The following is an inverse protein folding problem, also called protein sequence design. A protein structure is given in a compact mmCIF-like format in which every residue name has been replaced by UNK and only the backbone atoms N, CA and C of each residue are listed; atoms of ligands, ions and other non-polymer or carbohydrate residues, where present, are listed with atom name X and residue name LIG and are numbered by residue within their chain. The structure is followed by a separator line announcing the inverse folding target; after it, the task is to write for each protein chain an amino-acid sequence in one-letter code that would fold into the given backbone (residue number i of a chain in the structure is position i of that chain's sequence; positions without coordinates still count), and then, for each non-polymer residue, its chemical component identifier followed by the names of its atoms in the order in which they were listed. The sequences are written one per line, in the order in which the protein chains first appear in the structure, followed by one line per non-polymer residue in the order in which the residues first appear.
data_IF_418907380792
#
_entry.id   IF_418907380792
#
_cell.length_a   1.000
_cell.length_b   1.000
_cell.length_c   1.000
_cell.angle_alpha   90.00
_cell.angle_beta   90.00
_cell.angle_gamma   90.00
#
_symmetry.space_group_name_H-M   'P 1'
#
loop_
_entity.id
_entity.type
_entity.pdbx_description
1 polymer ?
#
# COMPACT_ATOMS: atom_id res chain seq x y z
N UNK A 1 2.35 11.75 24.58
CA UNK A 1 2.97 11.82 23.51
C UNK A 1 2.30 11.47 22.35
N UNK A 2 2.13 11.81 21.03
CA UNK A 2 1.67 11.10 20.24
C UNK A 2 2.26 10.37 19.05
N UNK A 3 2.37 9.60 18.89
CA UNK A 3 2.88 8.27 17.57
C UNK A 3 2.41 9.11 16.46
N UNK A 4 3.83 9.51 15.79
CA UNK A 4 3.19 9.10 14.26
C UNK A 4 2.40 8.35 13.73
N UNK A 5 1.31 8.43 12.84
CA UNK A 5 0.95 7.72 11.65
C UNK A 5 1.66 7.22 11.17
N UNK A 6 1.55 5.91 10.88
CA UNK A 6 2.55 4.81 10.12
C UNK A 6 1.78 4.79 8.79
N UNK A 7 2.24 4.52 7.84
CA UNK A 7 1.92 3.97 6.59
C UNK A 7 2.82 2.80 6.22
N UNK A 8 2.56 1.82 5.23
CA UNK A 8 3.05 0.53 5.33
C UNK A 8 3.14 0.44 3.46
N UNK A 9 4.02 0.76 3.19
CA UNK A 9 4.65 -0.18 1.35
C UNK A 9 5.58 -1.33 1.49
N UNK A 10 4.52 -1.90 0.71
CA UNK A 10 4.96 -3.06 0.03
C UNK A 10 5.60 -3.15 -1.06
N UNK A 11 7.02 -2.68 -1.34
CA UNK A 11 7.83 -3.05 -2.83
C UNK A 11 8.57 -3.03 -2.78
N UNK A 12 9.56 -3.19 -3.71
CA UNK A 12 11.05 -3.32 -3.78
C UNK A 12 12.09 -1.87 -5.09
N UNK A 13 10.95 -1.51 -5.50
CA UNK A 13 11.38 -0.60 -6.36
C UNK A 13 11.77 0.63 -5.49
N UNK A 14 13.41 0.83 -6.06
CA UNK A 14 13.94 2.37 -4.89
C UNK A 14 13.67 3.56 -5.54
N UNK A 15 13.01 3.63 -6.72
CA UNK A 15 12.86 4.93 -7.47
C UNK A 15 11.26 5.54 -6.34
N UNK A 16 10.34 4.42 -6.35
CA UNK A 16 9.42 4.63 -5.49
C UNK A 16 9.31 4.75 -3.85
N UNK A 17 10.34 3.84 -3.86
CA UNK A 17 10.51 4.14 -1.92
C UNK A 17 10.91 5.55 -2.14
N UNK A 18 12.19 6.03 -2.52
CA UNK A 18 12.09 7.30 -2.26
C UNK A 18 11.36 8.65 -2.53
N UNK A 19 9.88 7.86 -3.28
CA UNK A 19 9.31 8.90 -3.25
C UNK A 19 7.89 8.76 -2.31
N UNK A 20 7.54 7.85 -2.35
CA UNK A 20 6.73 7.41 -1.17
C UNK A 20 7.45 7.91 -0.07
N UNK A 21 8.73 7.94 0.45
CA UNK A 21 9.13 8.50 1.91
C UNK A 21 9.17 9.86 1.86
N UNK A 22 9.54 10.77 0.67
CA UNK A 22 9.67 12.14 0.71
C UNK A 22 8.17 12.37 1.14
N UNK A 23 6.89 12.18 0.01
CA UNK A 23 5.68 12.76 0.30
C UNK A 23 5.57 12.27 1.58
N UNK A 24 5.35 10.91 2.00
CA UNK A 24 4.83 10.95 3.43
C UNK A 24 5.21 12.01 4.07
N UNK A 25 6.62 12.46 4.20
CA UNK A 25 7.30 12.76 5.31
C UNK A 25 6.89 14.28 5.47
N UNK A 26 6.33 14.37 4.27
CA UNK A 26 5.80 16.14 3.80
C UNK A 26 4.30 15.88 4.41
N UNK A 27 3.40 14.73 4.51
CA UNK A 27 2.31 14.42 5.12
C UNK A 27 2.51 14.50 6.71
N UNK A 28 3.59 14.38 6.93
CA UNK A 28 3.49 13.98 8.79
C UNK A 28 3.30 12.72 8.92
N UNK A 29 4.04 11.44 8.03
CA UNK A 29 3.56 10.37 8.29
C UNK A 29 5.18 9.66 8.01
N UNK A 30 5.09 8.74 9.20
CA UNK A 30 6.32 7.46 8.73
C UNK A 30 5.66 6.52 7.90
N UNK A 31 6.72 6.19 7.44
CA UNK A 31 6.49 4.64 6.53
C UNK A 31 7.43 3.88 6.47
N UNK A 32 6.95 2.70 6.78
CA UNK A 32 7.69 1.13 6.68
C UNK A 32 7.76 0.68 5.35
N UNK A 33 8.84 0.17 4.96
CA UNK A 33 8.77 -0.65 3.71
C UNK A 33 9.26 -1.93 4.05
N UNK A 34 8.29 -2.81 3.24
CA UNK A 34 8.85 -4.53 2.83
C UNK A 34 8.98 -5.09 2.24
N UNK A 35 9.39 -6.35 2.03
CA UNK A 35 9.32 -6.77 1.12
C UNK A 35 9.10 -8.36 1.15
N UNK A 36 8.19 -8.85 1.72
CA UNK A 36 7.82 -10.24 1.89
C UNK A 36 6.63 -10.19 2.34
N UNK A 37 5.77 -11.23 2.39
CA UNK A 37 4.30 -11.61 2.40
C UNK A 37 4.10 -11.82 3.83
N UNK A 38 5.35 -12.20 5.06
CA UNK A 38 4.91 -12.63 6.20
C UNK A 38 5.12 -11.12 6.84
N UNK A 39 6.16 -10.43 6.22
CA UNK A 39 6.79 -8.91 6.89
C UNK A 39 5.06 -8.19 6.93
N UNK A 40 4.83 -7.85 5.89
CA UNK A 40 3.56 -7.17 5.42
C UNK A 40 2.92 -7.28 6.31
N UNK A 41 2.03 -8.82 6.27
CA UNK A 41 0.60 -9.31 7.36
C UNK A 41 1.25 -9.15 8.55
N UNK A 42 2.37 -9.18 9.67
CA UNK A 42 2.95 -9.15 10.91
C UNK A 42 2.42 -7.40 10.99
N UNK A 43 3.04 -6.56 9.85
CA UNK A 43 3.66 -5.24 9.86
C UNK A 43 1.52 -4.45 10.25
N UNK A 44 1.09 -4.80 9.33
CA UNK A 44 -0.58 -5.04 9.46
C UNK A 44 -1.32 -5.07 10.15
N UNK A 45 -1.09 -6.08 10.91
CA UNK A 45 -1.64 -6.30 12.52
C UNK A 45 -1.31 -4.99 13.40
N UNK A 46 -0.41 -4.27 13.08
CA UNK A 46 -0.49 -2.91 13.80
C UNK A 46 -0.92 -1.69 13.41
N UNK A 47 -2.24 -1.94 12.78
CA UNK A 47 -3.24 -1.19 12.02
C UNK A 47 -2.28 0.33 11.58
N UNK A 48 -1.29 0.20 10.32
CA UNK A 48 -1.30 1.31 9.85
C UNK A 48 -2.50 1.71 8.78
N UNK A 49 -2.51 3.08 8.83
CA UNK A 49 -3.02 4.09 8.52
C UNK A 49 -3.56 3.56 6.38
N UNK A 50 -2.54 3.27 6.23
CA UNK A 50 -2.53 2.30 4.11
C UNK A 50 -1.61 1.69 4.18
N UNK A 51 -2.06 0.90 3.18
CA UNK A 51 -1.18 -0.36 3.09
C UNK A 51 -0.87 -0.38 1.40
N UNK A 52 0.85 0.25 0.88
CA UNK A 52 0.65 0.15 -0.43
C UNK A 52 1.41 -0.89 -1.48
N UNK A 53 0.39 -1.01 -2.04
CA UNK A 53 1.34 -2.66 -2.75
C UNK A 53 1.90 -2.13 -4.27
N UNK A 54 3.08 -2.85 -4.57
CA UNK A 54 3.50 -3.24 -5.90
C UNK A 54 2.91 -3.99 -6.28
N UNK A 55 1.81 -4.46 -7.24
CA UNK A 55 1.23 -5.73 -8.10
C UNK A 55 2.20 -5.90 -8.88
N UNK A 56 3.11 -5.29 -9.17
CA UNK A 56 4.08 -6.34 -9.94
C UNK A 56 5.11 -6.72 -9.67
N UNK A 57 5.40 -6.73 -8.28
CA UNK A 57 6.18 -6.72 -7.14
C UNK A 57 6.70 -8.86 -7.47
N UNK A 58 8.02 -8.74 -7.42
CA UNK A 58 8.17 -9.93 -7.25
C UNK A 58 9.04 -10.81 -6.08
N UNK A 59 8.83 -10.00 -4.78
CA UNK A 59 9.26 -10.62 -3.73
C UNK A 59 7.92 -10.67 -2.78
N UNK A 60 7.03 -10.49 -3.44
CA UNK A 60 5.69 -11.15 -2.53
C UNK A 60 4.82 -11.50 -3.92
N UNK A 61 3.60 -12.55 -3.38
CA UNK A 61 2.86 -12.83 -4.25
C UNK A 61 1.45 -11.94 -3.82
N UNK A 62 1.26 -10.90 -5.22
CA UNK A 62 0.67 -9.63 -4.65
C UNK A 62 -1.00 -9.90 -4.53
N UNK A 63 -1.41 -11.03 -5.41
CA UNK A 63 -2.88 -11.07 -5.12
C UNK A 63 -3.03 -12.08 -4.00
N UNK A 64 -2.49 -13.33 -4.15
CA UNK A 64 -2.19 -13.80 -2.25
C UNK A 64 -1.84 -13.06 -1.22
N UNK A 65 -1.69 -12.16 -0.98
CA UNK A 65 -1.26 -11.25 -0.16
C UNK A 65 -2.82 -10.75 -0.08
N UNK A 66 -3.22 -9.53 -0.74
CA UNK A 66 -4.32 -9.01 -0.93
C UNK A 66 -5.51 -10.24 -0.20
N UNK A 67 -5.72 -11.36 -0.87
CA UNK A 67 -6.62 -12.13 -0.42
C UNK A 67 -6.66 -12.27 1.08
N UNK A 68 -5.37 -12.72 1.50
CA UNK A 68 -4.86 -13.32 2.95
C UNK A 68 -5.15 -11.73 4.26
N UNK A 69 -4.82 -10.90 3.56
CA UNK A 69 -5.19 -9.60 4.47
C UNK A 69 -6.59 -8.94 4.36
N UNK A 70 -7.24 -9.64 3.36
CA UNK A 70 -8.54 -9.06 3.48
C UNK A 70 -9.68 -9.98 4.17
N UNK A 71 -8.69 -11.43 3.87
CA UNK A 71 -9.41 -12.57 4.80
C UNK A 71 -9.42 -12.51 6.19
N UNK A 72 -8.69 -11.57 7.04
CA UNK A 72 -8.33 -11.34 7.93
C UNK A 72 -9.22 -10.44 8.58
N UNK A 73 -9.92 -11.09 10.16
CA UNK A 73 -10.45 -9.85 10.88
C UNK A 73 -9.77 -8.90 11.13
N UNK A 74 -8.04 -8.75 11.67
CA UNK A 74 -7.38 -7.96 12.33
C UNK A 74 -6.34 -7.23 10.92
N UNK A 75 -7.09 -7.60 10.20
CA UNK A 75 -6.08 -6.87 8.75
C UNK A 75 -7.45 -6.00 7.56
N UNK A 76 -8.06 -6.76 7.55
CA UNK A 76 -8.87 -6.54 6.86
C UNK A 76 -9.72 -4.94 6.53
N UNK A 77 -9.57 -4.31 7.48
CA UNK A 77 -10.11 -2.71 7.51
C UNK A 77 -8.95 -1.86 7.32
N UNK A 78 -7.91 -2.24 7.40
CA UNK A 78 -6.80 -1.55 6.62
C UNK A 78 -6.95 -1.20 5.47
N UNK A 79 -6.41 0.13 4.45
CA UNK A 79 -7.34 0.40 3.86
C UNK A 79 -5.78 -0.29 2.07
N UNK A 80 -5.95 -0.69 1.66
CA UNK A 80 -5.01 -1.56 0.85
C UNK A 80 -5.08 -0.53 -0.98
N UNK A 81 -4.06 0.03 -1.42
CA UNK A 81 -4.10 0.92 -2.66
C UNK A 81 -3.06 -0.07 -3.28
N UNK A 82 -3.11 -0.55 -4.38
CA UNK A 82 -2.39 -1.16 -5.44
C UNK A 82 -2.15 -0.17 -6.12
N UNK A 83 -0.64 -0.21 -7.04
CA UNK A 83 -0.49 0.07 -8.43
C UNK A 83 0.35 -0.75 -9.61
N UNK A 84 0.02 -0.68 -10.43
CA UNK A 84 0.81 -1.75 -11.67
C UNK A 84 1.64 -0.62 -12.24
N UNK A 85 2.25 -1.44 -12.98
CA UNK A 85 3.21 -0.52 -14.03
C UNK A 85 2.83 -0.40 -15.44
N UNK A 86 1.92 -1.14 -15.84
CA UNK A 86 1.10 -0.52 -16.95
C UNK A 86 -0.33 -0.77 -16.76
N UNK A 87 -0.87 -0.48 -17.77
CA UNK A 87 -3.26 -0.49 -17.69
C UNK A 87 -3.19 -2.46 -17.85
N UNK A 88 -3.02 -3.19 -17.12
CA UNK A 88 -3.32 -4.77 -17.41
C UNK A 88 -4.46 -4.40 -16.56
N UNK A 89 -5.55 -4.60 -17.68
CA UNK A 89 -7.09 -4.65 -17.04
C UNK A 89 -7.47 -5.79 -15.93
N UNK A 90 -6.82 -6.92 -16.77
CA UNK A 90 -6.97 -8.17 -16.00
C UNK A 90 -6.43 -8.33 -14.48
N UNK A 91 -5.18 -7.78 -14.46
CA UNK A 91 -4.25 -7.62 -13.38
C UNK A 91 -5.01 -6.71 -12.16
N UNK A 92 -5.28 -5.33 -12.99
CA UNK A 92 -6.25 -4.40 -11.80
C UNK A 92 -7.27 -5.24 -11.56
N UNK A 93 -8.19 -5.99 -12.43
CA UNK A 93 -9.33 -6.64 -12.05
C UNK A 93 -9.25 -7.46 -10.84
N UNK A 94 -8.27 -8.69 -11.20
CA UNK A 94 -8.00 -9.56 -10.06
C UNK A 94 -7.91 -9.32 -9.08
N UNK A 95 -7.33 -8.00 -8.80
CA UNK A 95 -6.56 -6.93 -7.52
C UNK A 95 -7.95 -6.70 -6.89
N UNK A 96 -8.60 -6.26 -7.47
CA UNK A 96 -10.12 -5.90 -7.46
C UNK A 96 -11.16 -6.63 -6.89
N UNK A 97 -10.99 -7.80 -7.38
CA UNK A 97 -11.50 -9.05 -6.63
C UNK A 97 -10.95 -9.92 -5.48
N UNK A 98 -9.90 -9.22 -5.12
CA UNK A 98 -9.19 -10.25 -4.50
C UNK A 98 -9.28 -9.60 -3.02
N UNK A 99 -9.97 -8.27 -3.18
CA UNK A 99 -10.54 -7.11 -2.31
C UNK A 99 -9.37 -6.04 -2.02
N UNK A 100 -8.57 -5.40 -3.09
CA UNK A 100 -7.70 -4.37 -2.94
C UNK A 100 -9.23 -3.06 -2.98
N UNK A 101 -8.28 -2.10 -2.07
CA UNK A 101 -9.54 -1.12 -2.23
C UNK A 101 -9.34 -0.01 -3.51
N UNK A 102 -8.31 -0.09 -3.62
CA UNK A 102 -8.30 0.95 -5.21
C UNK A 102 -6.43 0.61 -6.15
N UNK A 103 -7.22 0.26 -7.19
CA UNK A 103 -6.35 -0.12 -7.92
C UNK A 103 -5.98 1.21 -9.12
N UNK A 104 -4.57 1.44 -8.80
CA UNK A 104 -4.14 2.61 -10.09
C UNK A 104 -2.93 2.21 -11.20
N UNK A 105 -3.15 2.91 -12.28
CA UNK A 105 -2.00 2.99 -12.76
C UNK A 105 -0.23 3.61 -12.10
N UNK A 106 0.31 2.99 -12.37
CA UNK A 106 1.77 3.69 -12.02
C UNK A 106 2.03 5.23 -12.26
N UNK A 107 1.74 5.68 -12.97
CA UNK A 107 1.64 7.39 -13.12
C UNK A 107 0.61 8.06 -12.50
N UNK A 108 -0.61 7.99 -12.84
CA UNK A 108 -1.83 7.84 -11.93
C UNK A 108 -1.81 7.83 -10.27
N UNK A 109 -1.05 6.86 -10.01
CA UNK A 109 -1.04 6.66 -8.24
C UNK A 109 0.45 8.01 -7.67
N UNK A 110 1.72 8.09 -9.08
CA UNK A 110 2.65 8.74 -8.68
C UNK A 110 2.16 10.07 -8.42
N UNK A 111 1.20 10.78 -9.14
CA UNK A 111 1.04 11.84 -9.41
C UNK A 111 -0.19 12.21 -8.51
N UNK A 112 -0.86 11.53 -8.05
CA UNK A 112 -2.33 11.15 -6.61
C UNK A 112 -1.71 11.09 -5.67
N UNK A 113 0.05 10.64 -5.45
CA UNK A 113 0.36 10.46 -4.41
C UNK A 113 0.20 11.43 -3.02
N UNK A 114 0.24 12.65 -3.35
CA UNK A 114 0.44 13.75 -2.25
C UNK A 114 -1.16 13.73 -1.59
N UNK A 115 -1.89 13.72 -2.62
CA UNK A 115 -3.49 13.98 -2.31
C UNK A 115 -3.66 12.61 -1.41
N UNK A 116 -3.23 11.57 -2.09
CA UNK A 116 -3.58 10.14 -0.87
C UNK A 116 -2.90 10.04 0.26
N UNK A 117 -2.03 10.12 0.35
CA UNK A 117 -1.16 10.33 1.72
C UNK A 117 -1.75 11.79 2.73
N UNK A 118 -1.96 12.80 2.19
CA UNK A 118 -2.76 13.65 3.09
C UNK A 118 -4.36 13.12 3.59
N UNK A 119 -4.72 12.90 2.54
CA UNK A 119 -6.40 12.24 2.58
C UNK A 119 -6.51 11.18 3.83
N UNK A 120 -5.85 10.62 4.04
CA UNK A 120 -5.56 9.01 5.00
C UNK A 120 -5.37 9.88 6.34
N UNK A 121 -4.00 10.83 6.18
CA UNK A 121 -3.37 11.33 7.49
C UNK A 121 -4.43 12.44 8.19
N UNK A 122 -5.58 13.01 7.19
CA UNK A 122 -6.27 13.40 8.23
C UNK A 122 -7.35 12.71 8.62
N UNK A 123 -7.99 11.72 7.83
CA UNK A 123 -9.23 10.60 8.43
C UNK A 123 -8.99 10.15 9.70
N UNK A 124 -7.39 9.80 9.91
CA UNK A 124 -7.46 9.43 11.32
C UNK A 124 -7.36 10.15 12.61
#
# INVERSE_FOLDING_TARGET
MQEKKKILAVLDDLLFRVKIGDTAKRAGLDVEFVNSGKDATEKTRQQPLLIILDLNSHSVEPLKLIEELKGDPETKRVSLIGYVSHVHGELKQKAHEAGCDMVLARSAFSQNLPVILKRHASAA
#
